data_IF_166604848344
#
_entry.id   IF_166604848344
#
_cell.length_a   1.000
_cell.length_b   1.000
_cell.length_c   1.000
_cell.angle_alpha   90.00
_cell.angle_beta   90.00
_cell.angle_gamma   90.00
#
_symmetry.space_group_name_H-M   'P 1'
#
loop_
_entity.id
_entity.type
_entity.pdbx_description
1 polymer ?
#
# COMPACT_ATOMS: atom_id res chain seq x y z
N UNK A 1 37.59 -6.30 28.44
CA UNK A 1 36.62 -7.16 28.24
C UNK A 1 35.69 -6.70 29.60
N UNK A 2 34.72 -6.36 29.27
CA UNK A 2 33.76 -5.90 30.50
C UNK A 2 32.61 -4.84 29.99
N UNK A 3 32.89 -4.40 29.02
CA UNK A 3 32.23 -3.10 28.54
C UNK A 3 30.82 -3.09 27.67
N UNK A 4 31.13 -4.39 26.58
CA UNK A 4 30.33 -4.81 25.63
C UNK A 4 28.69 -5.34 26.55
N UNK A 5 28.88 -5.93 27.65
CA UNK A 5 27.92 -6.97 27.58
C UNK A 5 26.65 -6.30 28.76
N UNK A 6 26.60 -4.95 28.52
CA UNK A 6 25.68 -4.11 29.50
C UNK A 6 24.08 -4.12 28.51
N UNK A 7 23.90 -4.17 27.53
CA UNK A 7 22.80 -3.72 26.76
C UNK A 7 21.92 -4.87 25.52
N UNK A 8 21.77 -6.32 26.37
CA UNK A 8 21.33 -7.23 25.95
C UNK A 8 20.72 -7.97 27.01
N UNK A 9 19.87 -7.36 28.81
CA UNK A 9 18.92 -8.46 28.93
C UNK A 9 17.41 -7.54 28.86
N UNK A 10 16.86 -6.49 27.53
CA UNK A 10 15.46 -6.50 27.49
C UNK A 10 15.29 -7.79 27.74
N UNK A 11 14.23 -8.21 28.87
CA UNK A 11 13.31 -9.24 28.34
C UNK A 11 12.45 -9.62 27.43
N UNK A 12 12.10 -10.63 26.94
CA UNK A 12 11.47 -10.45 25.11
C UNK A 12 9.99 -9.34 25.92
N UNK A 13 9.53 -9.61 27.16
CA UNK A 13 8.42 -9.24 27.88
C UNK A 13 8.53 -7.93 28.02
N UNK A 14 9.67 -7.07 27.75
CA UNK A 14 9.84 -5.60 27.65
C UNK A 14 10.19 -5.04 26.33
N UNK A 15 10.67 -6.17 25.65
CA UNK A 15 10.97 -5.96 23.85
C UNK A 15 9.87 -5.73 23.09
N UNK A 16 8.94 -6.97 23.03
CA UNK A 16 7.86 -7.45 22.49
C UNK A 16 6.93 -6.74 22.45
N UNK A 17 6.30 -5.63 22.97
CA UNK A 17 4.99 -4.67 23.03
C UNK A 17 5.50 -3.16 22.30
N UNK A 18 6.70 -2.94 22.60
CA UNK A 18 7.52 -2.05 21.70
C UNK A 18 7.33 -2.11 20.10
N UNK A 19 8.55 -3.43 19.97
CA UNK A 19 8.06 -3.88 18.50
C UNK A 19 6.45 -3.73 17.65
N UNK A 20 5.87 -4.38 18.43
CA UNK A 20 4.57 -4.73 17.89
C UNK A 20 3.69 -2.94 18.17
N UNK A 21 4.01 -1.97 18.89
CA UNK A 21 3.42 -0.70 18.81
C UNK A 21 4.14 -0.11 17.68
N UNK A 22 5.39 0.17 17.28
CA UNK A 22 6.32 0.13 16.24
C UNK A 22 5.77 -0.59 14.39
N UNK A 23 5.59 -1.51 14.92
CA UNK A 23 4.62 -2.09 13.71
C UNK A 23 3.45 -1.56 12.81
N UNK A 24 2.54 -1.90 14.09
CA UNK A 24 1.48 -0.94 13.81
C UNK A 24 1.30 0.24 13.49
N UNK A 25 2.23 1.16 14.12
CA UNK A 25 2.66 3.03 13.95
C UNK A 25 3.13 2.91 11.82
N UNK A 26 3.66 2.11 11.80
CA UNK A 26 4.11 2.26 10.78
C UNK A 26 2.94 1.64 9.97
N UNK A 27 2.07 0.76 10.12
CA UNK A 27 1.31 0.59 9.48
C UNK A 27 -0.10 1.55 9.07
N UNK A 28 -0.72 2.25 10.10
CA UNK A 28 -1.05 3.12 10.40
C UNK A 28 -0.71 4.00 9.48
N UNK A 29 0.68 4.61 9.58
CA UNK A 29 0.91 5.54 8.67
C UNK A 29 0.97 5.43 7.50
N UNK A 30 1.12 4.23 7.15
CA UNK A 30 1.60 3.14 5.43
C UNK A 30 -0.32 3.68 4.79
N UNK A 31 -1.21 3.13 5.45
CA UNK A 31 -2.37 3.90 5.62
C UNK A 31 -2.80 5.20 5.14
N UNK A 32 -2.31 6.22 6.21
CA UNK A 32 -2.38 7.21 6.34
C UNK A 32 -1.83 8.54 4.72
N UNK A 33 -0.65 7.63 4.40
CA UNK A 33 -0.08 7.73 3.11
C UNK A 33 -1.07 7.36 1.76
N UNK A 34 -1.49 5.98 2.10
CA UNK A 34 -2.70 5.45 0.79
C UNK A 34 -3.79 6.59 0.89
N UNK A 35 -4.15 6.87 1.82
CA UNK A 35 -4.93 7.96 1.93
C UNK A 35 -5.35 9.59 1.42
N UNK A 36 -4.22 9.92 1.81
CA UNK A 36 -3.90 11.35 1.47
C UNK A 36 -3.67 10.73 -0.35
N UNK A 37 -2.95 10.17 -1.13
CA UNK A 37 -2.86 9.23 -2.32
C UNK A 37 -4.61 9.64 -2.69
N UNK A 38 -5.17 8.49 -2.03
CA UNK A 38 -6.86 8.78 -2.62
C UNK A 38 -7.04 9.87 -2.43
N UNK A 39 -7.44 10.94 -1.77
CA UNK A 39 -7.55 12.14 -1.42
C UNK A 39 -7.40 13.17 -2.63
N UNK A 40 -5.99 13.32 -2.83
CA UNK A 40 -5.30 13.77 -3.72
C UNK A 40 -6.04 13.01 -5.34
N UNK A 41 -6.17 12.25 -6.09
CA UNK A 41 -6.90 11.77 -6.66
C UNK A 41 -8.45 11.80 -6.92
N UNK A 42 -8.98 11.75 -5.91
CA UNK A 42 -10.60 12.56 -5.63
C UNK A 42 -10.75 13.89 -6.10
N UNK A 43 -10.28 14.59 -5.21
CA UNK A 43 -10.28 16.12 -5.56
C UNK A 43 -9.49 16.61 -6.79
N UNK A 44 -8.65 16.19 -7.56
CA UNK A 44 -7.63 16.30 -8.43
C UNK A 44 -8.41 16.30 -9.60
N UNK A 45 -8.42 14.85 -9.70
CA UNK A 45 -9.48 13.97 -11.15
C UNK A 45 -10.91 14.23 -10.95
N UNK A 46 -11.75 14.51 -9.80
CA UNK A 46 -13.11 15.18 -9.48
C UNK A 46 -13.13 16.44 -10.33
N UNK A 47 -12.12 17.45 -9.86
CA UNK A 47 -12.39 18.82 -10.61
C UNK A 47 -11.98 18.60 -12.08
N UNK A 48 -11.34 17.97 -12.62
CA UNK A 48 -10.61 17.89 -13.64
C UNK A 48 -11.57 16.84 -14.70
N UNK A 49 -12.36 15.63 -14.49
CA UNK A 49 -13.36 14.72 -15.06
C UNK A 49 -14.69 15.91 -15.84
N UNK A 50 -15.09 16.67 -14.92
CA UNK A 50 -16.31 17.94 -15.29
C UNK A 50 -15.88 18.86 -16.13
N UNK A 51 -14.14 18.81 -16.67
CA UNK A 51 -14.12 19.68 -17.67
C UNK A 51 -12.85 19.33 -18.71
N UNK A 52 -13.26 18.34 -19.19
CA UNK A 52 -12.71 17.33 -19.93
C UNK A 52 -13.68 16.91 -21.09
N UNK A 53 -13.49 17.00 -22.09
CA UNK A 53 -14.27 16.27 -23.56
C UNK A 53 -14.31 14.95 -23.10
N UNK A 54 -15.61 14.57 -22.88
CA UNK A 54 -15.93 13.05 -23.03
C UNK A 54 -15.55 11.83 -24.18
N UNK A 55 -15.15 12.81 -25.24
CA UNK A 55 -13.97 12.15 -26.65
C UNK A 55 -12.66 12.21 -26.58
N UNK A 56 -12.46 13.03 -25.15
CA UNK A 56 -10.80 12.82 -25.41
C UNK A 56 -9.81 11.52 -23.68
N UNK A 57 -8.87 11.38 -24.57
CA UNK A 57 -8.10 10.61 -23.78
C UNK A 57 -7.75 11.40 -21.91
N UNK A 58 -7.98 12.16 -22.11
CA UNK A 58 -7.96 12.55 -20.51
C UNK A 58 -9.16 12.85 -20.03
N UNK A 59 -10.32 12.76 -19.88
CA UNK A 59 -11.54 12.84 -19.49
C UNK A 59 -11.71 11.01 -19.00
N UNK A 60 -11.32 10.15 -19.89
CA UNK A 60 -11.31 8.87 -19.61
C UNK A 60 -9.54 8.71 -18.49
N UNK A 61 -8.98 8.97 -18.27
CA UNK A 61 -8.07 9.05 -17.04
C UNK A 61 -8.43 9.82 -15.61
N UNK A 62 -9.16 10.83 -15.72
CA UNK A 62 -9.79 10.73 -14.61
C UNK A 62 -10.71 10.77 -14.22
N UNK A 63 -11.24 9.89 -14.84
CA UNK A 63 -12.71 9.14 -14.89
C UNK A 63 -12.36 8.23 -14.01
N UNK A 64 -11.25 7.24 -14.50
CA UNK A 64 -10.41 5.93 -13.71
C UNK A 64 -9.59 6.38 -12.48
N UNK A 65 -9.15 7.58 -12.37
CA UNK A 65 -8.30 8.35 -10.78
C UNK A 65 -9.30 8.22 -10.04
N UNK A 66 -10.45 8.38 -10.51
CA UNK A 66 -11.59 8.85 -9.70
C UNK A 66 -12.22 7.15 -8.52
N UNK A 67 -12.17 6.70 -9.70
CA UNK A 67 -12.44 4.68 -9.13
C UNK A 67 -11.37 4.19 -8.30
N UNK A 68 -10.26 4.82 -9.01
CA UNK A 68 -9.28 3.83 -8.02
C UNK A 68 -8.84 4.60 -6.61
N UNK A 69 -8.87 6.51 -6.64
CA UNK A 69 -9.26 7.23 -5.64
C UNK A 69 -10.39 6.67 -4.57
N UNK A 70 -11.22 6.12 -4.72
CA UNK A 70 -12.30 5.77 -4.19
C UNK A 70 -12.01 4.14 -3.48
N UNK A 71 -11.59 3.56 -4.08
CA UNK A 71 -10.87 1.85 -4.05
C UNK A 71 -9.69 1.88 -2.85
N UNK A 72 -8.76 3.29 -3.21
CA UNK A 72 -7.67 3.18 -2.06
C UNK A 72 -7.87 4.05 -0.89
N UNK A 73 -9.53 5.05 -0.92
CA UNK A 73 -9.81 5.22 0.08
C UNK A 73 -10.53 4.89 1.02
N UNK A 74 -11.20 3.32 0.52
CA UNK A 74 -12.07 2.38 1.10
C UNK A 74 -10.51 1.70 1.61
N UNK A 75 -9.90 1.05 1.23
CA UNK A 75 -8.33 0.17 1.48
C UNK A 75 -7.63 1.07 2.80
N UNK A 76 -7.39 2.73 2.30
CA UNK A 76 -7.03 3.18 3.50
C UNK A 76 -7.37 3.42 4.61
N UNK A 77 -8.95 3.40 4.91
CA UNK A 77 -9.83 3.61 5.93
C UNK A 77 -10.32 2.05 6.54
N UNK A 78 -10.17 1.21 5.62
CA UNK A 78 -10.39 -0.28 6.51
C UNK A 78 -8.78 -0.73 7.20
N UNK A 79 -7.63 -0.29 6.64
CA UNK A 79 -6.35 -0.44 7.30
C UNK A 79 -6.37 0.56 8.59
N UNK A 80 -6.67 1.75 8.96
CA UNK A 80 -6.64 2.36 10.06
C UNK A 80 -7.47 2.30 10.85
N UNK A 81 -8.81 1.34 10.78
CA UNK A 81 -9.59 0.87 12.00
C UNK A 81 -8.84 -0.38 12.30
N UNK A 82 -8.59 -1.22 11.36
CA UNK A 82 -7.81 -2.66 11.94
C UNK A 82 -6.56 -2.09 12.33
N UNK A 83 -5.80 -1.26 12.36
CA UNK A 83 -4.70 -0.85 12.99
C UNK A 83 -4.43 -0.10 14.04
N UNK A 84 -3.85 -0.99 15.15
CA UNK A 84 -4.21 -1.37 16.91
C UNK A 84 -2.94 -0.83 17.49
N UNK A 85 -2.26 0.11 17.63
CA UNK A 85 -1.08 0.36 17.91
C UNK A 85 -0.73 0.55 19.46
N UNK A 86 -2.35 1.08 19.86
CA UNK A 86 -2.43 0.92 21.59
C UNK A 86 -3.60 -0.41 21.78
N UNK A 87 -3.26 -1.16 21.60
CA UNK A 87 -3.82 -2.83 21.91
C UNK A 87 -3.14 -3.49 21.77
N UNK A 88 -1.61 -3.57 21.68
CA UNK A 88 -0.77 -4.59 21.90
C UNK A 88 -0.05 -5.18 22.47
N UNK A 89 -0.52 -5.10 24.01
CA UNK A 89 0.02 -5.24 25.04
C UNK A 89 -1.11 -6.75 25.32
N UNK A 90 -0.61 -8.08 25.68
CA UNK A 90 -0.65 -9.29 25.70
C UNK A 90 -0.38 -10.44 24.20
N UNK A 91 0.01 -9.22 23.22
CA UNK A 91 0.28 -10.28 21.96
C UNK A 91 1.56 -11.12 22.12
N UNK A 92 1.28 -12.25 22.32
CA UNK A 92 2.54 -13.31 22.33
C UNK A 92 3.46 -13.22 21.02
N UNK A 93 4.59 -13.64 21.42
CA UNK A 93 5.32 -13.67 19.95
C UNK A 93 5.06 -14.65 18.91
N UNK A 94 4.74 -15.53 18.73
CA UNK A 94 3.57 -16.43 18.03
C UNK A 94 3.20 -15.49 17.44
N UNK A 95 2.18 -15.06 18.02
CA UNK A 95 0.84 -13.85 16.97
C UNK A 95 1.40 -12.95 16.45
N UNK A 96 2.44 -12.38 17.50
CA UNK A 96 2.84 -11.67 16.65
C UNK A 96 3.53 -11.99 15.26
N UNK A 97 4.42 -12.96 15.07
CA UNK A 97 5.19 -13.42 13.93
C UNK A 97 4.07 -14.09 13.05
N UNK A 98 3.28 -14.69 13.22
CA UNK A 98 2.18 -14.42 12.45
C UNK A 98 1.55 -13.61 11.99
N UNK A 99 1.43 -12.70 12.77
CA UNK A 99 0.61 -11.23 12.10
C UNK A 99 1.99 -10.44 10.72
N UNK A 100 3.19 -10.53 11.64
CA UNK A 100 4.48 -10.13 10.62
C UNK A 100 4.11 -10.74 9.27
N UNK A 101 4.57 -12.60 9.01
CA UNK A 101 4.10 -13.38 7.95
C UNK A 101 2.95 -12.91 7.49
N UNK A 102 1.65 -12.55 7.52
CA UNK A 102 0.66 -12.17 7.05
C UNK A 102 0.26 -11.14 6.35
N UNK A 103 0.59 -10.31 6.83
CA UNK A 103 1.15 -9.11 6.14
C UNK A 103 1.78 -8.52 5.78
N UNK A 104 3.58 -8.96 5.52
CA UNK A 104 4.17 -9.12 4.52
C UNK A 104 3.49 -10.28 3.30
N UNK A 105 2.79 -11.28 3.25
CA UNK A 105 2.24 -11.95 1.99
C UNK A 105 1.37 -10.65 1.45
N UNK A 106 0.70 -10.16 2.32
CA UNK A 106 -0.65 -9.51 1.48
C UNK A 106 0.17 -8.36 0.68
N UNK A 107 1.05 -7.78 1.78
CA UNK A 107 2.11 -6.63 0.54
C UNK A 107 2.39 -6.94 -0.49
N UNK A 108 3.11 -8.48 -0.83
CA UNK A 108 3.82 -9.31 -1.56
C UNK A 108 2.58 -9.48 -2.79
N UNK A 109 1.54 -10.00 -2.11
CA UNK A 109 0.43 -9.89 -2.94
C UNK A 109 0.21 -8.65 -4.09
N UNK A 110 0.18 -7.44 -3.42
CA UNK A 110 -0.37 -6.07 -3.98
C UNK A 110 0.69 -5.75 -4.76
N UNK A 111 2.43 -6.07 -4.26
CA UNK A 111 2.87 -6.26 -5.28
C UNK A 111 2.77 -6.65 -6.75
N UNK A 112 2.46 -7.39 -6.50
CA UNK A 112 2.05 -8.78 -7.95
C UNK A 112 0.83 -7.87 -8.68
N UNK A 113 -0.04 -7.50 -8.22
CA UNK A 113 -1.37 -6.92 -8.16
C UNK A 113 -1.10 -5.73 -8.98
N UNK A 114 -0.20 -4.34 -8.36
CA UNK A 114 0.26 -3.21 -8.76
C UNK A 114 1.33 -3.75 -10.81
N UNK A 115 2.08 -4.64 -10.13
CA UNK A 115 2.98 -4.71 -11.38
C UNK A 115 1.90 -5.73 -12.78
N UNK A 116 0.70 -6.40 -12.07
CA UNK A 116 -0.19 -6.51 -13.21
C UNK A 116 -0.84 -5.32 -13.96
N UNK A 117 -1.30 -4.52 -12.89
CA UNK A 117 -2.11 -3.12 -13.33
C UNK A 117 -1.26 -2.14 -14.47
N UNK A 118 -0.27 -2.37 -14.39
CA UNK A 118 1.07 -1.61 -15.10
C UNK A 118 0.62 -2.58 -16.36
N UNK A 119 0.93 -3.95 -16.84
CA UNK A 119 0.68 -4.73 -17.58
C UNK A 119 -0.42 -4.44 -18.10
N UNK A 120 -1.78 -4.51 -17.65
CA UNK A 120 -2.76 -4.22 -17.93
C UNK A 120 -3.06 -3.12 -18.92
N UNK A 121 -2.49 -1.65 -18.01
CA UNK A 121 -2.41 -0.47 -18.92
C UNK A 121 -1.75 -0.46 -19.78
N UNK A 122 -0.40 -0.82 -20.13
CA UNK A 122 0.16 -1.07 -21.03
C UNK A 122 -0.61 -1.95 -22.24
N UNK A 123 -1.09 -3.17 -22.37
CA UNK A 123 -2.17 -3.51 -23.09
C UNK A 123 -3.37 -3.09 -23.40
N UNK A 124 -3.88 -2.27 -22.36
CA UNK A 124 -5.25 -1.20 -23.13
C UNK A 124 -4.56 -0.37 -24.24
N UNK A 125 -3.50 0.33 -23.70
CA UNK A 125 -2.70 0.98 -24.74
C UNK A 125 -2.64 0.81 -26.20
N UNK A 126 -1.51 -0.31 -26.12
CA UNK A 126 -1.91 -0.97 -27.50
C UNK A 126 -2.84 -1.61 -28.14
N UNK A 127 -3.87 -2.06 -27.44
CA UNK A 127 -4.96 -2.05 -27.57
C UNK A 127 -6.05 -1.19 -28.28
N UNK A 128 -5.77 -0.02 -27.56
CA UNK A 128 -6.83 1.55 -28.42
C UNK A 128 -6.19 1.17 -29.94
N UNK A 129 -4.75 1.35 -30.19
CA UNK A 129 -4.69 1.09 -31.88
C UNK A 129 -5.42 0.51 -32.68
N UNK A 130 -6.15 0.30 -32.16
CA UNK A 130 -6.88 -1.02 -33.24
C UNK A 130 -8.60 -0.75 -32.95
N UNK A 131 -8.80 -0.39 -31.88
CA UNK A 131 -10.20 -0.14 -31.14
C UNK A 131 -11.15 0.76 -32.12
N UNK A 132 -12.08 -0.34 -32.73
CA UNK A 132 -13.19 0.83 -33.93
C UNK A 132 -13.73 1.88 -32.61
N UNK A 133 -14.55 1.47 -30.83
CA UNK A 133 -15.49 2.15 -30.31
C UNK A 133 -14.17 2.74 -29.39
N UNK A 134 -14.39 4.19 -28.99
CA UNK A 134 -13.56 4.62 -27.70
C UNK A 134 -12.21 4.48 -27.69
N UNK A 135 -11.39 4.30 -28.70
CA UNK A 135 -9.73 4.16 -28.23
C UNK A 135 -9.28 5.67 -26.92
N UNK A 136 -9.93 6.34 -27.09
CA UNK A 136 -9.74 7.32 -26.10
C UNK A 136 -9.96 6.62 -24.74
N UNK A 137 -11.04 6.44 -24.43
CA UNK A 137 -11.18 5.44 -23.61
C UNK A 137 -10.37 4.49 -22.90
N UNK A 138 -9.64 3.46 -23.51
CA UNK A 138 -8.64 2.55 -23.34
C UNK A 138 -7.46 3.59 -22.92
N UNK A 139 -7.15 4.29 -24.04
CA UNK A 139 -5.59 5.03 -23.07
C UNK A 139 -5.95 5.84 -22.04
N UNK A 140 -6.62 6.43 -21.72
CA UNK A 140 -6.81 7.11 -20.47
C UNK A 140 -6.75 6.02 -19.22
N UNK A 141 -8.01 5.39 -19.71
CA UNK A 141 -7.77 4.18 -18.59
C UNK A 141 -6.61 3.03 -18.32
N UNK A 142 -5.88 3.13 -19.18
CA UNK A 142 -4.18 2.52 -19.46
C UNK A 142 -3.34 3.85 -19.51
N UNK A 143 -3.72 4.72 -19.08
CA UNK A 143 -2.33 5.57 -18.74
C UNK A 143 -3.13 5.86 -16.99
N UNK A 144 -4.03 5.54 -16.79
CA UNK A 144 -4.18 5.54 -15.21
C UNK A 144 -3.61 4.53 -14.10
N UNK A 145 -4.19 3.12 -15.08
CA UNK A 145 -3.36 2.08 -14.52
C UNK A 145 -1.53 2.06 -14.78
N UNK A 146 -1.44 3.07 -15.41
CA UNK A 146 0.34 3.29 -15.42
C UNK A 146 1.03 4.08 -14.06
N UNK A 147 -0.12 5.26 -14.17
CA UNK A 147 0.05 6.14 -12.89
C UNK A 147 -0.35 5.36 -11.43
N UNK A 148 -1.27 4.54 -11.38
CA UNK A 148 -1.56 3.96 -10.11
C UNK A 148 -0.98 3.03 -9.54
N UNK A 149 -0.77 1.87 -10.41
CA UNK A 149 0.09 0.83 -10.85
C UNK A 149 1.18 1.19 -10.27
N UNK A 150 2.42 2.10 -10.50
CA UNK A 150 3.42 2.47 -10.32
C UNK A 150 3.47 3.30 -8.64
N UNK A 151 2.40 3.76 -8.50
CA UNK A 151 2.69 4.58 -7.04
C UNK A 151 2.57 3.40 -6.30
N UNK A 152 1.66 2.56 -6.59
CA UNK A 152 1.42 1.16 -5.85
C UNK A 152 2.15 0.38 -5.47
N UNK A 153 3.06 0.24 -6.91
CA UNK A 153 4.26 -0.83 -6.64
C UNK A 153 4.97 -0.64 -5.86
N UNK A 154 5.59 0.96 -5.93
CA UNK A 154 6.85 1.86 -5.01
C UNK A 154 6.35 1.75 -3.97
N UNK A 155 4.88 2.34 -3.33
CA UNK A 155 4.78 2.10 -2.23
C UNK A 155 4.52 0.57 -1.41
N UNK A 156 3.86 -0.70 -1.85
CA UNK A 156 4.18 -1.74 -1.41
C UNK A 156 5.38 -2.39 -1.31
N UNK A 157 6.07 -2.25 -2.24
CA UNK A 157 7.45 -2.53 -1.85
C UNK A 157 8.38 -1.69 -1.15
N UNK A 158 8.03 -0.35 -0.97
CA UNK A 158 8.86 0.17 0.18
C UNK A 158 8.44 -0.16 1.58
N UNK A 159 7.07 -0.12 1.39
CA UNK A 159 6.93 -0.61 2.96
C UNK A 159 6.75 -2.13 3.03
N UNK A 160 6.97 -3.07 2.29
CA UNK A 160 7.92 -4.22 2.37
C UNK A 160 9.04 -4.20 2.91
N UNK A 161 9.87 -3.85 2.55
CA UNK A 161 11.41 -3.56 3.16
C UNK A 161 11.17 -2.83 4.61
N UNK A 162 10.39 -1.73 4.36
CA UNK A 162 10.74 -1.11 5.71
C UNK A 162 10.04 -2.05 7.35
N UNK A 163 8.60 -2.73 6.78
CA UNK A 163 8.10 -3.71 7.66
C UNK A 163 8.88 -4.83 7.95
N UNK A 164 9.65 -5.47 6.75
CA UNK A 164 10.05 -6.66 7.46
C UNK A 164 11.30 -6.80 7.94
N UNK A 165 11.86 -5.38 8.02
CA UNK A 165 13.10 -5.60 9.40
C UNK A 165 12.40 -5.71 10.84
N UNK A 166 11.23 -5.90 10.79
CA UNK A 166 10.99 -6.24 12.20
C UNK A 166 10.61 -7.60 12.15
N UNK A 167 10.47 -8.55 11.43
CA UNK A 167 10.46 -9.94 11.22
C UNK A 167 11.94 -10.42 11.89
N UNK A 168 13.01 -9.99 11.31
CA UNK A 168 14.20 -10.16 12.22
C UNK A 168 14.30 -9.85 13.27
N UNK A 169 13.88 -8.96 14.23
CA UNK A 169 13.54 -8.22 15.52
C UNK A 169 12.60 -9.25 16.11
N UNK A 170 11.69 -9.89 15.53
CA UNK A 170 10.93 -10.70 16.47
C UNK A 170 11.24 -12.05 16.42
N UNK A 171 11.93 -13.08 15.59
CA UNK A 171 12.44 -14.02 15.51
C UNK A 171 13.67 -14.01 16.24
N UNK A 172 14.45 -12.70 16.75
CA UNK A 172 15.67 -12.64 17.74
C UNK A 172 14.86 -12.73 19.61
N UNK A 173 13.79 -12.85 19.17
CA UNK A 173 13.56 -13.26 20.31
C UNK A 173 12.43 -14.76 20.80
N UNK A 174 12.82 -15.19 20.12
CA UNK A 174 12.56 -16.79 19.72
C UNK A 174 13.67 -17.70 20.67
N UNK A 175 13.45 -18.49 21.73
CA UNK A 175 14.04 -18.76 22.58
C UNK A 175 14.80 -20.06 21.88
#
# INVERSE_FOLDING_TARGET
>A
MAVTSVFLSLSAATVLPALNTARELLAERGMGVLGAWALLNLLVSGYYVTRTDTRSEQHYFHQMNIGWGFVNALLAVWGLVQAHPNQVAGLTLTDSLTAQFNFEKILLLNVGLDAAYICIGSWLRARAGTAALKPERLRGFGRSLWVQGIFLLLFDISFYVVYHRYAALLLQLVP
#
